data_IF_128011716178
#
_entry.id   IF_128011716178
#
_cell.length_a   1.000
_cell.length_b   1.000
_cell.length_c   1.000
_cell.angle_alpha   90.00
_cell.angle_beta   90.00
_cell.angle_gamma   90.00
#
_symmetry.space_group_name_H-M   'P 1'
#
loop_
_entity.id
_entity.type
_entity.pdbx_description
1 polymer ?
#
# COMPACT_ATOMS: atom_id res chain seq x y z
N UNK A 1 -7.58 -6.70 3.04
CA UNK A 1 -7.72 -7.91 3.09
C UNK A 1 -6.86 -8.86 2.60
N UNK A 2 -6.80 -10.17 3.35
CA UNK A 2 -6.17 -11.45 2.71
C UNK A 2 -6.93 -12.02 1.85
N UNK A 3 -5.97 -12.46 0.64
CA UNK A 3 -6.06 -14.09 0.22
C UNK A 3 -5.15 -14.74 0.34
N UNK A 4 -5.43 -16.20 0.55
CA UNK A 4 -4.24 -17.08 0.69
C UNK A 4 -3.17 -16.21 1.91
N UNK A 5 -1.91 -16.19 1.66
CA UNK A 5 -0.67 -15.46 2.16
C UNK A 5 -0.46 -14.42 1.66
N UNK A 6 -1.42 -13.96 1.15
CA UNK A 6 -0.98 -12.25 0.10
C UNK A 6 -1.81 -11.55 1.16
N UNK A 7 -1.61 -9.78 1.28
CA UNK A 7 -2.03 -8.88 1.85
C UNK A 7 -2.70 -8.16 0.53
N UNK A 8 -3.55 -7.94 0.15
CA UNK A 8 -4.26 -7.26 -0.82
C UNK A 8 -5.05 -6.33 -0.33
N UNK A 9 -4.47 -5.27 -0.86
CA UNK A 9 -4.95 -3.61 -0.52
C UNK A 9 -5.17 -2.90 -2.24
N UNK A 10 -6.67 -2.15 -1.59
CA UNK A 10 -7.32 -1.72 -2.43
C UNK A 10 -7.40 -0.21 -2.32
N UNK A 11 -6.42 0.84 -2.99
CA UNK A 11 -5.63 2.46 -2.97
C UNK A 11 -6.88 3.56 -3.42
N UNK A 12 -7.31 4.05 -3.19
CA UNK A 12 -7.82 5.26 -4.42
C UNK A 12 -7.47 6.46 -4.06
N UNK A 13 -7.18 7.38 -5.09
CA UNK A 13 -6.66 8.57 -4.54
C UNK A 13 -7.65 9.37 -4.59
N UNK A 14 -7.59 10.36 -3.91
CA UNK A 14 -9.26 11.82 -4.21
C UNK A 14 -8.29 12.66 -5.39
N UNK A 15 -7.04 13.09 -5.38
CA UNK A 15 -6.39 14.00 -6.14
C UNK A 15 -4.98 13.06 -7.26
N UNK A 16 -4.38 13.66 -8.38
CA UNK A 16 -3.31 13.13 -8.84
C UNK A 16 -2.04 12.61 -7.89
N UNK A 17 -2.15 11.75 -7.29
CA UNK A 17 -1.09 11.03 -6.13
C UNK A 17 0.13 10.44 -7.24
N UNK A 18 1.93 11.35 -7.75
CA UNK A 18 2.42 11.40 -8.04
C UNK A 18 3.82 10.85 -7.11
N UNK A 19 4.33 9.30 -7.61
CA UNK A 19 5.59 8.27 -6.96
C UNK A 19 4.95 7.91 -5.62
N UNK A 20 3.74 7.02 -5.64
CA UNK A 20 3.27 6.65 -4.29
C UNK A 20 4.05 5.21 -3.64
N UNK A 21 4.32 5.92 -2.50
CA UNK A 21 5.14 5.02 -1.85
C UNK A 21 4.30 4.14 -0.66
N UNK A 22 4.45 2.51 -1.13
CA UNK A 22 3.29 1.61 -0.12
C UNK A 22 4.35 0.83 0.55
N UNK A 23 4.43 0.78 2.10
CA UNK A 23 5.62 -0.24 2.89
C UNK A 23 4.81 -0.22 4.10
N UNK A 24 5.22 -1.04 4.72
CA UNK A 24 4.62 -1.51 6.01
C UNK A 24 6.01 -1.48 7.12
N UNK A 25 5.47 -0.57 8.20
CA UNK A 25 6.43 -0.01 9.33
C UNK A 25 6.97 -1.03 10.00
N UNK A 26 7.90 -1.78 10.26
CA UNK A 26 8.66 -3.28 10.91
C UNK A 26 8.46 -4.63 10.10
N UNK A 27 8.19 -4.22 9.12
CA UNK A 27 8.71 -5.54 7.87
C UNK A 27 9.17 -4.48 6.64
N UNK A 28 9.49 -5.79 5.82
CA UNK A 28 10.03 -5.38 4.61
C UNK A 28 10.01 -6.20 3.38
N UNK A 29 8.99 -5.37 3.03
CA UNK A 29 8.05 -6.90 1.86
C UNK A 29 8.43 -6.18 0.24
N UNK A 30 7.80 -6.85 -0.64
CA UNK A 30 7.73 -6.63 -1.60
C UNK A 30 6.34 -6.68 -1.92
N UNK A 31 5.78 -4.77 -2.61
CA UNK A 31 4.82 -4.99 -3.51
C UNK A 31 4.89 -5.23 -5.02
N UNK A 32 3.31 -5.72 -5.34
CA UNK A 32 3.64 -5.76 -6.49
C UNK A 32 3.33 -4.44 -7.46
N UNK A 33 3.61 -3.54 -7.19
CA UNK A 33 3.59 -2.31 -7.60
C UNK A 33 4.16 -1.31 -6.50
N UNK A 34 5.10 -0.54 -6.79
CA UNK A 34 5.14 0.94 -6.02
C UNK A 34 6.06 1.55 -6.73
N UNK A 35 5.89 3.19 -5.63
CA UNK A 35 6.43 4.40 -6.50
C UNK A 35 5.25 4.60 -8.24
N UNK A 36 4.51 4.19 -8.48
CA UNK A 36 3.66 4.59 -9.42
C UNK A 36 2.62 5.69 -9.63
N UNK A 37 2.34 6.56 -10.32
CA UNK A 37 0.99 7.48 -10.46
C UNK A 37 -0.20 7.24 -10.23
N UNK A 38 -1.18 7.78 -9.46
CA UNK A 38 -2.35 7.32 -9.15
C UNK A 38 -3.03 8.55 -9.68
N UNK A 39 -4.02 8.29 -10.75
CA UNK A 39 -4.77 9.44 -11.42
C UNK A 39 -6.17 9.87 -10.12
N UNK A 40 -6.45 10.87 -10.24
CA UNK A 40 -7.70 10.93 -9.47
C UNK A 40 -9.04 10.60 -9.33
N UNK A 41 -9.49 9.85 -8.40
CA UNK A 41 -10.78 9.01 -8.48
C UNK A 41 -10.29 7.68 -8.67
N UNK A 42 -9.16 7.14 -9.46
CA UNK A 42 -8.76 5.63 -9.42
C UNK A 42 -8.25 4.84 -8.40
N UNK A 43 -8.99 3.66 -8.57
CA UNK A 43 -8.84 2.94 -7.94
C UNK A 43 -7.73 1.94 -7.96
N UNK A 44 -6.40 1.76 -7.59
CA UNK A 44 -5.52 0.40 -7.82
C UNK A 44 -5.65 -0.83 -6.75
N UNK A 45 -5.32 -1.88 -7.31
CA UNK A 45 -4.99 -3.00 -6.02
C UNK A 45 -3.55 -3.47 -6.29
N UNK A 46 -3.19 -3.43 -5.20
CA UNK A 46 -2.09 -4.20 -5.29
C UNK A 46 -1.74 -4.90 -4.33
N UNK A 47 -0.57 -5.93 -4.10
CA UNK A 47 -0.51 -6.93 -3.09
C UNK A 47 0.82 -6.99 -2.55
N UNK A 48 1.12 -7.51 -1.35
CA UNK A 48 2.37 -8.23 -0.60
C UNK A 48 2.13 -9.32 -0.03
N UNK A 49 3.16 -10.19 0.13
CA UNK A 49 3.18 -10.99 1.47
C UNK A 49 2.53 -10.56 2.60
N UNK A 50 1.21 -10.98 3.48
CA UNK A 50 1.33 -11.19 4.67
C UNK A 50 2.46 -11.48 5.66
N UNK A 51 3.20 -10.39 6.35
CA UNK A 51 4.18 -10.84 7.37
C UNK A 51 3.98 -11.99 8.68
N UNK A 52 5.01 -12.77 8.30
CA UNK A 52 4.24 -14.57 9.33
C UNK A 52 3.80 -13.65 10.54
N UNK A 53 2.73 -14.32 11.21
CA UNK A 53 2.62 -13.86 12.49
C UNK A 53 1.65 -12.82 12.81
N UNK A 54 1.49 -11.93 11.89
CA UNK A 54 0.99 -10.80 11.43
C UNK A 54 -1.05 -11.16 11.37
N UNK A 55 -1.26 -9.93 11.89
CA UNK A 55 -3.31 -9.80 11.18
C UNK A 55 -3.42 -8.99 10.73
N UNK A 56 -4.43 -9.33 9.95
CA UNK A 56 -5.07 -8.53 9.20
C UNK A 56 -4.84 -6.50 10.16
N UNK A 57 -5.36 -6.90 10.78
CA UNK A 57 -5.56 -5.79 11.73
C UNK A 57 -3.73 -4.89 12.08
N UNK A 58 -2.93 -5.52 12.38
CA UNK A 58 -1.58 -5.26 12.42
C UNK A 58 -0.96 -4.98 10.97
N UNK A 59 -1.46 -5.45 9.77
CA UNK A 59 -0.56 -4.72 8.77
C UNK A 59 -1.56 -3.67 8.57
N UNK A 60 -2.54 -3.54 8.84
CA UNK A 60 -3.18 -2.14 8.31
C UNK A 60 -2.77 -1.18 9.25
N UNK A 61 -2.17 -0.85 10.55
CA UNK A 61 -1.81 -0.40 11.83
C UNK A 61 -0.28 0.17 10.99
N UNK A 62 0.25 -0.78 10.27
CA UNK A 62 1.56 -0.35 10.11
C UNK A 62 1.57 0.00 8.87
N UNK A 63 0.50 0.28 7.63
CA UNK A 63 0.63 0.29 6.30
C UNK A 63 0.65 1.70 6.51
N UNK A 64 2.12 2.38 5.82
CA UNK A 64 1.51 3.65 5.36
C UNK A 64 1.94 4.21 3.95
N UNK A 65 1.46 5.28 3.46
CA UNK A 65 1.46 6.10 2.09
C UNK A 65 1.81 6.74 2.11
N UNK A 66 2.85 7.23 0.99
CA UNK A 66 3.32 8.73 1.11
C UNK A 66 3.18 8.56 -0.96
N UNK A 67 3.32 9.83 -0.71
CA UNK A 67 3.44 10.65 -2.21
C UNK A 67 4.03 12.00 -2.57
N UNK A 68 4.62 12.07 -3.90
CA UNK A 68 5.44 13.41 -3.64
C UNK A 68 4.48 14.74 -3.30
N UNK A 69 2.92 14.95 -3.34
CA UNK A 69 2.63 15.42 -3.06
C UNK A 69 2.35 15.55 -1.63
N UNK A 70 2.62 14.78 -0.61
CA UNK A 70 2.80 14.59 0.99
C UNK A 70 4.46 14.93 1.25
N UNK A 71 5.13 15.17 0.55
CA UNK A 71 6.35 15.57 1.03
C UNK A 71 7.21 17.16 1.02
N UNK A 72 6.13 18.12 0.78
CA UNK A 72 6.42 19.25 0.99
C UNK A 72 5.12 20.33 1.39
#
# INVERSE_FOLDING_TARGET
HQQGDQLVIDLTAHALARFVEVSLEGADVVFSDNYFDLPAGRTVRLSCPLPPGWTIDQARAALTVRSLHNSF
#
